data_IF_326878962327
#
_entry.id   IF_326878962327
#
_cell.length_a   1.000
_cell.length_b   1.000
_cell.length_c   1.000
_cell.angle_alpha   90.00
_cell.angle_beta   90.00
_cell.angle_gamma   90.00
#
_symmetry.space_group_name_H-M   'P 1'
#
loop_
_entity.id
_entity.type
_entity.pdbx_description
1 polymer ?
#
# COMPACT_ATOMS: atom_id res chain seq x y z
N UNK A 1 63.85 -36.16 69.48
CA UNK A 1 64.93 -36.50 67.92
C UNK A 1 63.59 -35.62 67.00
N UNK A 2 63.69 -34.74 66.69
CA UNK A 2 63.92 -33.82 65.73
C UNK A 2 62.97 -34.67 64.69
N UNK A 3 62.35 -33.58 63.94
CA UNK A 3 62.35 -32.16 63.04
C UNK A 3 61.08 -31.58 63.16
N UNK A 4 61.51 -30.77 62.32
CA UNK A 4 60.42 -29.18 62.29
C UNK A 4 60.11 -29.80 60.42
N UNK A 5 59.25 -29.57 60.50
CA UNK A 5 58.47 -29.08 59.00
C UNK A 5 57.37 -28.08 59.57
N UNK A 6 57.99 -27.16 57.85
CA UNK A 6 56.94 -25.69 58.09
C UNK A 6 55.63 -25.62 57.27
N UNK A 7 55.01 -24.77 58.00
CA UNK A 7 53.64 -24.88 57.75
C UNK A 7 53.97 -23.24 55.63
N UNK A 8 53.14 -23.99 54.88
CA UNK A 8 53.26 -23.02 54.05
C UNK A 8 51.56 -22.53 54.07
N UNK A 9 51.31 -21.51 54.52
CA UNK A 9 49.70 -21.04 53.94
C UNK A 9 49.57 -20.47 52.61
N UNK A 10 48.32 -21.75 52.14
CA UNK A 10 48.41 -21.19 50.43
C UNK A 10 46.67 -20.25 51.02
N UNK A 11 47.01 -19.19 50.29
CA UNK A 11 45.87 -18.06 50.04
C UNK A 11 44.66 -18.54 49.55
N UNK A 12 43.38 -18.23 49.32
CA UNK A 12 42.31 -18.75 48.48
C UNK A 12 42.84 -17.33 47.48
N UNK A 13 42.61 -18.13 46.19
CA UNK A 13 42.25 -17.60 44.90
C UNK A 13 40.76 -17.11 45.03
N UNK A 14 40.38 -16.11 45.06
CA UNK A 14 39.11 -15.64 44.61
C UNK A 14 39.30 -15.39 42.99
N UNK A 15 38.35 -16.22 42.15
CA UNK A 15 37.58 -16.48 41.15
C UNK A 15 37.23 -15.13 40.86
N UNK A 16 37.62 -14.21 40.38
CA UNK A 16 36.24 -12.83 39.21
C UNK A 16 35.76 -13.53 38.88
N UNK A 17 34.26 -14.05 38.85
CA UNK A 17 33.52 -14.49 37.68
C UNK A 17 32.77 -13.11 36.78
N UNK A 18 33.53 -12.87 36.02
CA UNK A 18 33.38 -11.55 35.06
C UNK A 18 32.19 -11.95 34.48
N UNK A 19 31.11 -11.42 34.75
CA UNK A 19 29.69 -11.55 34.39
C UNK A 19 29.69 -10.76 32.85
N UNK A 20 29.56 -10.67 31.97
CA UNK A 20 29.36 -10.54 30.51
C UNK A 20 27.94 -10.03 30.67
N UNK A 21 27.71 -8.93 30.57
CA UNK A 21 26.27 -8.41 30.41
C UNK A 21 26.70 -8.12 28.65
N UNK A 22 25.82 -9.18 28.14
CA UNK A 22 25.55 -8.75 26.63
C UNK A 22 24.09 -7.98 26.01
N UNK A 23 25.20 -6.73 26.57
CA UNK A 23 24.18 -5.62 25.60
C UNK A 23 23.76 -6.04 24.38
N UNK A 24 22.96 -6.66 23.95
CA UNK A 24 21.43 -6.69 22.85
C UNK A 24 22.00 -5.36 22.34
N UNK A 25 22.66 -5.24 21.53
CA UNK A 25 22.20 -4.09 20.49
C UNK A 25 21.00 -4.11 19.53
N UNK A 26 19.43 -3.48 20.63
CA UNK A 26 18.18 -3.50 19.95
C UNK A 26 18.75 -2.53 18.30
N UNK A 27 18.91 -3.67 17.25
CA UNK A 27 18.98 -2.61 15.83
C UNK A 27 17.90 -1.94 15.67
N UNK A 28 18.03 -0.44 15.41
CA UNK A 28 16.83 0.16 15.81
C UNK A 28 16.15 -0.23 14.64
N UNK A 29 14.70 -0.79 14.11
CA UNK A 29 13.76 -0.92 13.45
C UNK A 29 13.85 -0.25 12.29
N UNK A 30 14.43 -0.17 11.41
CA UNK A 30 14.71 0.40 10.02
C UNK A 30 13.27 1.40 10.01
N UNK A 31 12.87 2.40 10.24
CA UNK A 31 12.35 3.36 9.95
C UNK A 31 12.22 3.16 8.39
N UNK A 32 11.31 2.78 8.29
CA UNK A 32 10.55 3.40 6.09
C UNK A 32 10.75 4.53 6.33
N UNK A 33 12.12 4.31 5.30
CA UNK A 33 12.72 5.89 4.59
C UNK A 33 11.51 6.64 4.12
N UNK A 34 11.28 7.70 4.71
CA UNK A 34 10.50 8.53 3.29
C UNK A 34 11.10 8.99 2.47
N UNK A 35 11.62 8.17 1.41
CA UNK A 35 11.62 8.24 0.23
C UNK A 35 10.78 8.50 -0.63
N UNK A 36 11.64 10.25 -1.39
CA UNK A 36 10.95 11.07 -1.80
C UNK A 36 10.91 10.68 -3.33
N UNK A 37 10.56 9.74 -3.71
CA UNK A 37 10.42 9.65 -5.10
C UNK A 37 10.67 10.49 -6.17
N UNK A 38 11.49 11.09 -6.21
CA UNK A 38 11.56 12.24 -7.95
C UNK A 38 11.27 11.31 -9.17
N UNK A 39 9.65 11.51 -9.39
CA UNK A 39 9.34 10.83 -10.44
C UNK A 39 9.32 11.82 -11.58
N UNK A 40 10.28 12.65 -11.99
CA UNK A 40 10.23 13.31 -13.09
C UNK A 40 9.04 14.11 -13.17
N UNK A 41 9.00 15.39 -12.55
CA UNK A 41 8.04 16.56 -13.13
C UNK A 41 6.43 16.28 -12.85
N UNK A 42 6.12 15.07 -12.62
CA UNK A 42 4.58 14.67 -12.99
C UNK A 42 4.06 14.62 -11.41
N UNK A 43 5.09 14.40 -10.21
CA UNK A 43 4.41 14.42 -9.01
C UNK A 43 4.37 16.11 -7.99
N UNK A 44 4.46 16.98 -8.78
CA UNK A 44 4.86 18.75 -8.23
C UNK A 44 3.05 18.33 -7.27
N UNK A 45 3.74 18.72 -5.73
CA UNK A 45 2.96 18.48 -4.90
C UNK A 45 2.63 17.38 -4.03
N UNK A 46 2.91 15.98 -4.45
CA UNK A 46 2.29 15.01 -4.36
C UNK A 46 3.20 14.16 -3.22
N UNK A 47 3.04 14.44 -1.76
CA UNK A 47 4.47 13.34 -1.24
C UNK A 47 3.77 11.82 -1.17
N UNK A 48 4.74 11.04 -1.42
CA UNK A 48 4.72 9.48 -2.12
C UNK A 48 5.05 8.93 -0.41
N UNK A 49 4.39 8.21 0.17
CA UNK A 49 4.70 7.47 1.58
C UNK A 49 4.59 5.56 0.94
N UNK A 50 5.08 4.65 1.20
CA UNK A 50 4.50 3.34 0.87
C UNK A 50 6.25 2.44 0.98
N UNK A 51 5.31 1.70 0.57
CA UNK A 51 6.16 -0.08 0.33
C UNK A 51 7.63 0.36 -1.11
N UNK A 52 8.61 -0.43 -0.62
CA UNK A 52 9.72 -0.13 -1.69
C UNK A 52 9.81 -1.50 -2.68
N UNK A 53 8.80 -2.38 -2.10
CA UNK A 53 8.37 -3.60 -2.79
C UNK A 53 7.87 -4.05 -4.20
N UNK A 54 8.12 -2.64 -5.07
CA UNK A 54 7.75 -2.76 -6.82
C UNK A 54 8.93 -3.17 -7.42
N UNK A 55 8.06 -3.60 -8.63
CA UNK A 55 9.00 -4.55 -9.97
C UNK A 55 9.56 -2.71 -9.84
N UNK A 56 10.76 -3.34 -10.77
CA UNK A 56 11.35 -1.72 -11.09
C UNK A 56 11.05 -1.23 -12.52
N UNK A 57 10.97 -0.66 -12.98
CA UNK A 57 10.51 0.06 -14.73
C UNK A 57 11.17 -0.63 -15.24
N UNK A 58 11.60 -2.10 -15.72
CA UNK A 58 12.34 -2.75 -16.15
C UNK A 58 12.41 -3.05 -17.43
N UNK A 59 11.22 -2.54 -18.09
CA UNK A 59 10.90 -2.15 -19.45
C UNK A 59 9.81 -1.06 -20.09
N UNK A 60 10.05 -0.25 -20.74
CA UNK A 60 9.50 1.13 -20.84
C UNK A 60 7.90 0.34 -22.09
N UNK A 61 7.78 -0.97 -22.08
CA UNK A 61 6.76 -1.41 -22.77
C UNK A 61 5.49 -2.31 -22.20
N UNK A 62 4.62 -1.62 -21.85
CA UNK A 62 3.64 -2.34 -21.56
C UNK A 62 3.21 -2.89 -19.77
N UNK A 63 1.60 -3.46 -19.73
CA UNK A 63 2.00 -4.12 -18.36
C UNK A 63 2.85 -5.41 -18.50
N UNK A 64 3.83 -4.82 -17.25
CA UNK A 64 5.10 -6.42 -16.74
C UNK A 64 4.39 -7.50 -15.80
N UNK A 65 4.18 -8.82 -16.09
CA UNK A 65 4.04 -9.37 -15.19
C UNK A 65 5.64 -10.40 -14.67
N UNK A 66 5.82 -10.52 -13.62
CA UNK A 66 6.96 -11.38 -13.36
C UNK A 66 7.00 -12.21 -14.19
N UNK A 67 8.59 -12.80 -14.26
CA UNK A 67 8.60 -14.23 -15.06
C UNK A 67 8.57 -15.32 -13.69
N UNK A 68 8.05 -16.68 -14.35
CA UNK A 68 7.97 -17.45 -13.12
C UNK A 68 8.95 -17.41 -12.19
N UNK A 69 10.51 -17.42 -13.04
CA UNK A 69 11.85 -17.26 -12.05
C UNK A 69 12.07 -16.57 -10.40
N UNK A 70 11.22 -15.61 -10.99
CA UNK A 70 10.62 -14.46 -9.70
C UNK A 70 9.63 -15.04 -8.53
N UNK A 71 8.62 -15.06 -9.70
CA UNK A 71 7.24 -15.56 -8.90
C UNK A 71 8.42 -16.55 -7.56
N UNK A 72 9.00 -16.98 -7.32
CA UNK A 72 9.28 -17.80 -6.24
C UNK A 72 9.68 -16.75 -5.05
N UNK A 73 10.13 -16.13 -5.05
CA UNK A 73 10.63 -14.54 -4.37
C UNK A 73 9.24 -14.21 -3.66
N UNK A 74 8.59 -13.70 -4.52
CA UNK A 74 7.14 -12.99 -4.83
C UNK A 74 6.39 -14.31 -3.50
N UNK A 75 6.02 -15.28 -3.79
CA UNK A 75 5.57 -16.55 -3.07
C UNK A 75 6.25 -16.23 -1.45
N UNK A 76 7.43 -16.43 -1.48
CA UNK A 76 8.49 -16.42 -0.20
C UNK A 76 8.34 -14.78 0.61
N UNK A 77 7.85 -13.74 -0.06
CA UNK A 77 8.10 -12.80 0.70
C UNK A 77 6.53 -12.35 1.56
N UNK A 78 5.55 -13.48 0.37
CA UNK A 78 4.39 -13.51 1.01
C UNK A 78 3.69 -14.23 1.99
N UNK A 79 4.74 -15.33 1.95
CA UNK A 79 3.93 -16.44 3.52
C UNK A 79 4.94 -15.97 4.22
N UNK A 80 6.27 -15.06 4.18
CA UNK A 80 7.21 -14.82 5.20
C UNK A 80 6.01 -13.75 6.46
N UNK A 81 4.95 -13.10 5.85
CA UNK A 81 4.82 -12.24 6.30
C UNK A 81 4.71 -10.42 5.89
N UNK A 82 5.97 -10.64 4.82
CA UNK A 82 6.75 -8.94 4.25
C UNK A 82 5.49 -8.01 3.49
N UNK A 83 4.89 -9.10 2.71
CA UNK A 83 3.91 -8.79 2.19
C UNK A 83 2.46 -7.76 3.25
N UNK A 84 2.29 -8.57 3.92
CA UNK A 84 0.99 -8.40 4.80
C UNK A 84 1.54 -6.97 5.66
N UNK A 85 3.32 -7.16 6.41
CA UNK A 85 3.76 -6.39 7.15
C UNK A 85 3.48 -4.82 6.51
N UNK A 86 4.02 -4.52 5.22
CA UNK A 86 4.19 -3.52 4.21
C UNK A 86 2.38 -3.02 4.20
N UNK A 87 1.54 -3.57 3.94
CA UNK A 87 0.54 -3.15 3.78
C UNK A 87 -0.39 -2.25 4.66
N UNK A 88 0.15 -3.38 6.16
CA UNK A 88 -0.22 -2.78 7.78
C UNK A 88 0.27 -1.54 7.86
N UNK A 89 1.83 -1.12 7.83
CA UNK A 89 2.48 0.09 7.41
C UNK A 89 2.16 1.02 6.77
N UNK A 90 1.85 0.60 5.82
CA UNK A 90 1.32 1.62 4.79
C UNK A 90 -0.07 2.63 5.21
N UNK A 91 -0.86 1.84 5.62
CA UNK A 91 -2.41 1.81 5.71
C UNK A 91 -2.36 2.48 7.13
N UNK A 92 -1.23 2.10 8.01
CA UNK A 92 -1.32 2.72 9.40
C UNK A 92 -0.75 4.22 9.25
N UNK A 93 0.21 4.87 8.36
CA UNK A 93 1.12 5.66 7.77
C UNK A 93 -0.29 6.83 7.24
N UNK A 94 -1.30 5.82 6.26
CA UNK A 94 -2.37 6.55 5.62
C UNK A 94 -3.35 7.19 6.66
N UNK A 95 -3.40 6.89 7.20
CA UNK A 95 -4.87 6.26 8.64
C UNK A 95 -4.06 7.52 9.49
N UNK A 96 -2.80 7.98 9.97
CA UNK A 96 -2.53 8.63 10.69
C UNK A 96 -2.53 9.68 10.09
N UNK A 97 -2.08 10.24 8.70
CA UNK A 97 -1.79 11.33 7.95
C UNK A 97 -3.19 11.97 7.75
N UNK A 98 -4.51 10.77 7.24
CA UNK A 98 -5.79 11.45 7.19
C UNK A 98 -6.60 11.93 8.35
N UNK A 99 -6.61 11.62 9.49
CA UNK A 99 -6.66 12.16 11.08
C UNK A 99 -6.03 13.57 10.87
N UNK A 100 -4.71 13.57 10.83
CA UNK A 100 -4.10 15.18 11.16
C UNK A 100 -4.42 16.04 9.98
N UNK A 101 -4.76 15.47 8.82
CA UNK A 101 -5.79 16.14 7.54
C UNK A 101 -6.27 16.77 8.16
N UNK A 102 -7.87 16.23 8.58
CA UNK A 102 -8.90 16.26 8.98
C UNK A 102 -8.58 17.36 10.04
N UNK A 103 -7.88 17.18 11.00
CA UNK A 103 -7.40 17.92 12.33
C UNK A 103 -7.64 19.27 11.07
N UNK A 104 -6.45 19.47 10.62
CA UNK A 104 -5.82 20.97 10.52
C UNK A 104 -6.41 21.21 9.56
N UNK A 105 -7.40 20.61 8.81
CA UNK A 105 -8.54 21.16 7.59
C UNK A 105 -9.51 21.50 7.97
N UNK A 106 -10.03 20.67 8.56
CA UNK A 106 -11.62 20.49 9.15
C UNK A 106 -11.72 21.16 10.03
N UNK A 107 -10.97 21.21 10.91
CA UNK A 107 -11.09 21.41 12.72
C UNK A 107 -10.59 20.22 13.42
N UNK A 108 -9.72 20.70 14.95
CA UNK A 108 -9.74 19.52 15.70
C UNK A 108 -10.53 19.00 15.95
N UNK A 109 -10.44 17.88 16.30
CA UNK A 109 -11.96 16.40 16.40
C UNK A 109 -13.32 17.03 15.86
N UNK A 110 -13.38 17.43 14.47
CA UNK A 110 -14.38 17.80 13.90
C UNK A 110 -15.32 16.68 13.75
N UNK A 111 -16.42 16.57 13.99
CA UNK A 111 -17.57 15.29 13.77
C UNK A 111 -17.96 15.73 12.49
N UNK A 112 -18.51 13.99 12.03
CA UNK A 112 -18.66 13.54 10.71
C UNK A 112 -19.20 14.68 9.81
N UNK A 113 -20.38 15.68 10.66
CA UNK A 113 -21.27 16.45 9.63
C UNK A 113 -20.46 17.43 9.41
N UNK A 114 -19.54 17.88 9.82
CA UNK A 114 -18.09 18.95 9.95
C UNK A 114 -17.41 19.10 8.70
N UNK A 115 -16.76 17.07 8.79
CA UNK A 115 -16.05 16.93 7.83
C UNK A 115 -16.66 16.73 6.23
N UNK A 116 -18.09 16.22 6.61
CA UNK A 116 -18.52 16.48 4.94
C UNK A 116 -18.53 17.33 4.80
N UNK A 117 -19.11 18.84 5.44
CA UNK A 117 -19.42 20.27 4.73
C UNK A 117 -17.48 20.37 4.26
N UNK A 118 -16.70 20.16 5.09
CA UNK A 118 -15.29 20.36 4.45
C UNK A 118 -14.95 19.54 3.43
N UNK A 119 -15.84 19.26 2.40
CA UNK A 119 -15.56 17.95 1.18
C UNK A 119 -14.06 17.36 0.93
N UNK A 120 -13.74 17.00 2.37
CA UNK A 120 -12.74 15.69 2.13
C UNK A 120 -13.27 14.76 1.15
N UNK A 121 -12.13 14.20 0.54
CA UNK A 121 -12.24 13.16 -0.09
C UNK A 121 -10.93 12.26 0.15
N UNK A 122 -11.18 10.64 0.06
CA UNK A 122 -10.09 9.99 -0.17
C UNK A 122 -10.46 8.97 -1.74
N UNK A 123 -9.03 9.10 -2.21
CA UNK A 123 -9.02 8.46 -3.38
C UNK A 123 -8.50 7.14 -3.08
N UNK A 124 -9.17 5.95 -4.31
CA UNK A 124 -8.36 4.21 -3.72
C UNK A 124 -8.11 3.57 -5.16
N UNK A 125 -7.38 3.22 -5.30
CA UNK A 125 -7.41 2.04 -6.31
C UNK A 125 -8.41 1.06 -6.46
N UNK A 126 -8.14 -0.36 -7.24
CA UNK A 126 -9.12 -0.96 -6.77
C UNK A 126 -8.11 -2.66 -6.71
N UNK A 127 -7.56 -2.52 -7.76
CA UNK A 127 -6.95 -4.09 -8.74
C UNK A 127 -5.53 -3.71 -7.91
N UNK A 128 -5.43 -4.97 -6.61
CA UNK A 128 -3.99 -5.12 -5.78
C UNK A 128 -4.03 -4.05 -4.61
N UNK A 129 -5.10 -3.27 -4.51
CA UNK A 129 -5.55 -2.09 -3.71
C UNK A 129 -6.69 -2.61 -2.97
N UNK A 130 -7.51 -2.58 -2.67
CA UNK A 130 -8.80 -2.89 -2.19
C UNK A 130 -9.16 -4.47 -2.62
N UNK A 131 -8.93 -5.39 -3.26
CA UNK A 131 -8.84 -6.96 -3.71
C UNK A 131 -7.16 -7.01 -3.84
N UNK A 132 -6.97 -8.77 -3.79
CA UNK A 132 -5.61 -8.85 -4.30
C UNK A 132 -5.86 -9.73 -5.54
N UNK A 133 -4.70 -9.65 -6.80
CA UNK A 133 -4.58 -10.40 -7.73
C UNK A 133 -3.75 -11.75 -7.49
N UNK A 134 -2.67 -11.73 -6.41
CA UNK A 134 -1.93 -13.08 -5.98
C UNK A 134 -2.55 -14.09 -5.89
N UNK A 135 -3.20 -14.74 -6.04
CA UNK A 135 -3.44 -16.03 -5.63
C UNK A 135 -4.58 -16.91 -7.24
N UNK A 136 -4.86 -15.65 -7.85
CA UNK A 136 -4.81 -15.76 -9.51
C UNK A 136 -3.12 -16.23 -10.04
N UNK A 137 -2.38 -15.19 -9.65
CA UNK A 137 -1.48 -15.09 -10.84
C UNK A 137 -0.36 -15.80 -10.35
N UNK A 138 -0.13 -16.68 -8.89
CA UNK A 138 0.74 -17.58 -8.22
C UNK A 138 -0.24 -18.80 -8.31
N UNK A 139 -1.26 -18.42 -8.88
CA UNK A 139 -1.81 -20.28 -9.23
C UNK A 139 -1.29 -20.84 -10.66
N UNK A 140 -0.93 -22.34 -10.10
CA UNK A 140 -0.07 -23.26 -11.41
C UNK A 140 -0.64 -23.34 -12.55
N UNK A 141 -1.89 -22.94 -12.49
CA UNK A 141 -2.63 -22.82 -14.17
C UNK A 141 -2.20 -21.68 -14.77
N UNK A 142 -1.97 -20.43 -14.37
CA UNK A 142 -1.71 -19.29 -14.78
C UNK A 142 0.00 -18.77 -14.38
N UNK A 143 0.48 -19.17 -13.43
CA UNK A 143 2.05 -19.29 -13.31
C UNK A 143 2.75 -18.02 -13.62
N UNK A 144 2.33 -17.00 -13.36
CA UNK A 144 2.53 -15.64 -13.28
C UNK A 144 2.74 -14.78 -15.21
N UNK A 145 1.47 -15.40 -15.84
CA UNK A 145 1.55 -15.28 -17.06
C UNK A 145 0.15 -14.53 -17.50
N UNK A 146 -0.13 -13.02 -17.95
CA UNK A 146 -1.19 -12.56 -17.96
C UNK A 146 -2.07 -12.91 -18.85
N UNK A 147 -3.35 -13.05 -18.78
CA UNK A 147 -4.47 -13.86 -20.07
C UNK A 147 -5.55 -12.63 -19.56
N UNK A 148 -5.82 -11.37 -20.68
CA UNK A 148 -6.95 -10.89 -20.59
C UNK A 148 -8.00 -11.54 -20.14
N UNK A 149 -8.48 -12.01 -21.22
CA UNK A 149 -9.70 -12.75 -21.24
C UNK A 149 -9.84 -13.45 -19.97
N UNK A 150 -8.68 -14.72 -19.67
CA UNK A 150 -8.98 -14.86 -18.12
C UNK A 150 -9.12 -14.12 -17.13
N UNK A 151 -8.49 -13.27 -16.94
CA UNK A 151 -8.67 -12.41 -16.07
C UNK A 151 -9.96 -11.37 -15.68
N UNK A 152 -10.39 -11.18 -17.10
CA UNK A 152 -12.13 -10.70 -17.48
C UNK A 152 -13.32 -11.23 -16.42
N UNK A 153 -12.83 -12.88 -16.76
CA UNK A 153 -13.88 -13.76 -16.00
C UNK A 153 -13.69 -14.30 -14.47
N UNK A 154 -12.21 -13.60 -14.14
CA UNK A 154 -11.97 -13.45 -12.57
C UNK A 154 -12.67 -12.34 -11.90
N UNK A 155 -12.62 -11.14 -12.77
CA UNK A 155 -13.41 -9.76 -12.45
C UNK A 155 -14.92 -10.54 -12.37
N UNK A 156 -15.31 -10.61 -13.65
CA UNK A 156 -17.12 -10.71 -13.53
C UNK A 156 -17.26 -11.92 -12.44
N UNK A 157 -16.77 -13.25 -11.82
CA UNK A 157 -16.87 -13.73 -10.72
C UNK A 157 -16.50 -12.96 -9.40
N UNK A 158 -16.58 -11.99 -9.50
CA UNK A 158 -15.59 -11.54 -8.03
C UNK A 158 -14.39 -12.06 -6.98
N UNK A 159 -13.85 -12.83 -7.77
CA UNK A 159 -12.89 -13.82 -7.51
C UNK A 159 -12.04 -13.94 -6.75
N UNK A 160 -11.28 -12.53 -6.16
CA UNK A 160 -10.09 -12.20 -5.74
C UNK A 160 -10.83 -11.39 -4.60
N UNK A 161 -10.50 -11.98 -3.41
CA UNK A 161 -9.71 -11.70 -2.07
C UNK A 161 -10.24 -9.80 -1.86
N UNK A 162 -10.75 -9.60 -0.62
CA UNK A 162 -10.38 -8.41 -0.16
C UNK A 162 -9.30 -7.97 0.78
N UNK A 163 -7.75 -7.11 0.15
CA UNK A 163 -7.31 -6.89 1.35
C UNK A 163 -7.68 -6.13 2.07
N UNK A 164 -7.67 -6.93 3.38
CA UNK A 164 -8.47 -6.11 4.35
C UNK A 164 -8.24 -4.87 5.22
N UNK A 165 -6.27 -5.03 5.19
CA UNK A 165 -6.40 -3.88 5.60
C UNK A 165 -6.72 -2.66 4.96
N UNK A 166 -6.68 -2.64 3.62
CA UNK A 166 -6.82 -1.39 3.29
C UNK A 166 -8.67 -1.11 2.66
N UNK A 167 -9.33 -2.11 2.91
CA UNK A 167 -10.72 -2.05 2.98
C UNK A 167 -10.90 -1.55 4.31
N UNK A 168 -10.44 -1.84 5.50
CA UNK A 168 -10.61 -1.05 6.62
C UNK A 168 -10.10 0.46 6.47
N UNK A 169 -9.23 0.90 5.94
CA UNK A 169 -8.76 2.02 5.78
C UNK A 169 -9.85 3.15 4.85
N UNK A 170 -10.63 2.56 3.77
CA UNK A 170 -11.85 2.96 3.09
C UNK A 170 -13.06 3.17 3.96
N UNK A 171 -13.37 2.02 5.09
CA UNK A 171 -14.73 2.12 5.77
C UNK A 171 -14.06 3.44 7.59
N UNK A 172 -12.88 3.71 7.71
CA UNK A 172 -12.42 4.57 8.42
C UNK A 172 -12.40 5.93 8.02
N UNK A 173 -12.33 6.14 6.84
CA UNK A 173 -12.47 7.22 6.17
C UNK A 173 -13.66 7.91 6.05
N UNK A 174 -14.93 6.51 5.51
CA UNK A 174 -16.18 7.31 5.70
C UNK A 174 -17.11 7.08 6.63
N UNK A 175 -16.44 6.47 7.72
CA UNK A 175 -17.02 6.50 9.35
C UNK A 175 -16.55 8.32 9.48
N UNK A 176 -15.40 8.81 9.26
CA UNK A 176 -15.14 10.15 9.70
C UNK A 176 -15.95 10.90 8.79
N UNK A 177 -16.54 10.77 7.64
CA UNK A 177 -17.42 11.91 7.08
C UNK A 177 -16.73 12.18 5.97
N UNK A 178 -15.96 11.29 5.48
CA UNK A 178 -14.69 12.04 4.36
C UNK A 178 -15.34 11.20 3.39
N UNK A 179 -15.58 11.65 1.74
CA UNK A 179 -16.28 11.08 1.28
C UNK A 179 -15.11 10.30 0.39
N UNK A 180 -15.52 8.92 -0.23
CA UNK A 180 -14.49 8.22 -1.44
C UNK A 180 -14.59 8.01 -2.47
N UNK A 181 -13.84 8.08 -3.28
CA UNK A 181 -13.72 8.10 -4.72
C UNK A 181 -12.84 6.49 -4.93
N UNK A 182 -13.26 5.47 -6.23
CA UNK A 182 -12.39 4.28 -6.49
C UNK A 182 -11.92 5.05 -7.77
N UNK A 183 -10.99 5.01 -8.34
CA UNK A 183 -10.22 5.05 -9.82
C UNK A 183 -9.37 3.98 -9.91
N UNK A 184 -9.94 3.71 -11.08
CA UNK A 184 -9.41 1.97 -11.48
C UNK A 184 -8.89 1.82 -12.80
N UNK A 185 -7.90 1.07 -13.29
CA UNK A 185 -7.64 1.20 -14.53
C UNK A 185 -8.54 0.28 -15.21
N UNK A 186 -9.63 -0.46 -14.74
CA UNK A 186 -10.26 -1.33 -15.34
C UNK A 186 -11.20 -0.38 -16.41
N UNK A 187 -12.43 -0.76 -17.84
CA UNK A 187 -12.85 0.19 -18.34
C UNK A 187 -13.98 0.32 -18.26
N UNK A 188 -14.92 1.46 -18.89
CA UNK A 188 -16.35 1.64 -18.45
C UNK A 188 -17.37 0.61 -18.63
N UNK A 189 -16.73 -0.52 -19.82
CA UNK A 189 -17.80 -1.38 -20.24
C UNK A 189 -17.78 -2.49 -18.62
N UNK A 190 -16.95 -2.38 -17.96
CA UNK A 190 -16.88 -3.12 -17.11
C UNK A 190 -17.21 -2.72 -15.56
N UNK A 191 -18.44 -1.57 -15.54
CA UNK A 191 -18.72 -1.42 -14.59
C UNK A 191 -19.36 -1.65 -13.63
N UNK A 192 -20.29 -2.36 -14.46
CA UNK A 192 -21.60 -3.56 -13.54
C UNK A 192 -21.02 -4.29 -12.65
N UNK A 193 -20.19 -5.38 -12.91
CA UNK A 193 -19.43 -6.31 -12.12
C UNK A 193 -18.74 -5.83 -11.43
N UNK A 194 -17.95 -4.24 -11.67
CA UNK A 194 -16.77 -3.87 -10.41
C UNK A 194 -17.87 -3.12 -9.28
N UNK A 195 -18.74 -2.76 -9.82
CA UNK A 195 -19.56 -2.09 -8.86
C UNK A 195 -19.78 -2.98 -7.31
N UNK A 196 -20.29 -4.48 -8.52
CA UNK A 196 -20.90 -5.28 -7.64
C UNK A 196 -19.83 -6.10 -6.70
N UNK A 197 -18.62 -6.03 -7.44
CA UNK A 197 -17.52 -6.74 -6.86
C UNK A 197 -16.95 -5.47 -5.39
N UNK A 198 -16.86 -4.77 -5.58
CA UNK A 198 -16.91 -3.66 -4.83
C UNK A 198 -17.62 -3.37 -3.06
N UNK A 199 -19.27 -4.02 -3.89
CA UNK A 199 -20.21 -4.25 -2.23
C UNK A 199 -19.75 -5.49 -2.07
N UNK A 200 -19.41 -6.30 -2.75
CA UNK A 200 -18.99 -7.49 -2.04
C UNK A 200 -17.57 -8.16 -0.72
N UNK A 201 -16.76 -7.42 -1.53
CA UNK A 201 -15.55 -6.85 -0.68
C UNK A 201 -15.69 -5.68 0.28
N UNK A 202 -17.11 -5.31 0.59
CA UNK A 202 -17.45 -4.45 1.70
C UNK A 202 -16.59 -2.61 1.42
N UNK A 203 -16.28 -2.41 0.15
CA UNK A 203 -15.88 -1.10 -0.36
C UNK A 203 -16.91 -0.66 -0.83
N UNK A 204 -18.18 -0.82 -1.23
CA UNK A 204 -19.02 -0.11 -1.54
C UNK A 204 -19.73 1.18 -0.54
N UNK A 205 -20.41 2.30 -1.45
CA UNK A 205 -21.40 3.22 -0.74
C UNK A 205 -19.64 4.27 -0.93
N UNK A 206 -19.22 4.58 -2.22
CA UNK A 206 -18.14 5.35 -2.48
C UNK A 206 -19.26 6.58 -3.09
N UNK A 207 -18.55 7.69 -3.45
CA UNK A 207 -18.95 8.95 -3.84
C UNK A 207 -18.84 8.84 -5.56
N UNK A 208 -17.57 8.30 -5.92
CA UNK A 208 -17.93 8.29 -7.22
C UNK A 208 -16.82 6.59 -7.53
N UNK A 209 -17.36 6.31 -8.76
CA UNK A 209 -17.09 5.23 -8.96
C UNK A 209 -16.08 5.92 -10.57
N UNK A 210 -14.66 5.74 -10.94
CA UNK A 210 -14.01 6.07 -12.32
C UNK A 210 -13.17 5.11 -12.69
N UNK A 211 -14.01 4.82 -14.34
CA UNK A 211 -13.22 3.69 -14.75
C UNK A 211 -12.77 4.54 -16.32
N UNK A 212 -11.67 3.77 -16.62
CA UNK A 212 -11.80 4.25 -18.11
C UNK A 212 -12.55 3.99 -19.15
N UNK A 213 -12.59 5.48 -19.94
CA UNK A 213 -13.65 5.49 -20.91
C UNK A 213 -12.82 5.34 -21.93
N UNK A 214 -13.87 5.07 -23.28
CA UNK A 214 -13.06 4.91 -24.52
C UNK A 214 -12.13 6.43 -25.21
N UNK A 215 -12.18 7.16 -24.59
CA UNK A 215 -11.19 8.52 -24.75
C UNK A 215 -10.07 8.67 -23.78
N UNK A 216 -9.82 7.68 -23.01
CA UNK A 216 -8.62 6.73 -22.18
C UNK A 216 -7.85 5.81 -22.25
N UNK A 217 -8.63 5.16 -23.51
CA UNK A 217 -8.31 3.55 -23.24
C UNK A 217 -6.81 3.69 -23.87
N UNK A 218 -6.29 4.64 -24.55
CA UNK A 218 -5.14 4.42 -24.87
C UNK A 218 -3.79 5.68 -24.24
N UNK A 219 -4.71 6.30 -23.01
CA UNK A 219 -3.59 6.90 -22.38
C UNK A 219 -3.08 5.92 -21.52
N UNK A 220 -1.63 6.63 -20.87
CA UNK A 220 -1.05 6.14 -19.62
C UNK A 220 -2.08 5.84 -18.62
N UNK A 221 -1.80 5.15 -17.63
CA UNK A 221 -2.41 5.29 -15.95
C UNK A 221 -2.29 6.33 -15.62
N UNK A 222 -1.15 6.38 -15.55
CA UNK A 222 -0.99 7.64 -14.27
C UNK A 222 -1.76 9.14 -15.02
N UNK A 223 -1.53 9.55 -16.41
CA UNK A 223 -2.77 10.79 -16.94
C UNK A 223 -3.71 10.34 -17.02
N UNK A 224 -4.38 9.10 -17.22
CA UNK A 224 -5.96 8.55 -16.82
C UNK A 224 -6.61 9.31 -15.23
N UNK A 225 -5.53 8.78 -14.34
CA UNK A 225 -5.84 8.76 -13.23
C UNK A 225 -5.22 9.98 -12.10
N UNK A 226 -4.38 10.58 -13.17
CA UNK A 226 -4.59 11.84 -12.66
C UNK A 226 -5.52 13.12 -13.28
N UNK A 227 -6.10 12.78 -14.59
CA UNK A 227 -7.21 13.87 -14.64
C UNK A 227 -8.67 13.59 -13.84
N UNK A 228 -8.72 12.10 -13.67
CA UNK A 228 -9.61 11.82 -12.64
C UNK A 228 -9.45 12.49 -11.37
N UNK A 229 -8.37 12.19 -10.40
CA UNK A 229 -8.53 13.22 -9.56
C UNK A 229 -9.00 14.70 -9.43
N UNK A 230 -8.21 15.00 -10.84
CA UNK A 230 -8.07 16.42 -11.68
C UNK A 230 -9.51 17.36 -11.30
N UNK A 231 -10.39 16.58 -12.29
CA UNK A 231 -11.95 16.33 -12.21
C UNK A 231 -12.56 16.61 -10.74
N UNK A 232 -12.22 15.34 -9.96
CA UNK A 232 -12.38 15.80 -8.56
C UNK A 232 -12.35 17.08 -7.95
N UNK A 233 -11.43 17.37 -8.07
CA UNK A 233 -11.06 19.09 -7.34
C UNK A 233 -11.65 20.03 -7.86
N UNK A 234 -11.87 20.24 -9.22
CA UNK A 234 -12.82 20.93 -10.41
C UNK A 234 -14.32 20.81 -9.47
N UNK A 235 -14.71 19.73 -9.31
CA UNK A 235 -15.72 19.36 -8.66
C UNK A 235 -16.01 20.08 -6.79
N UNK A 236 -15.05 20.80 -6.35
CA UNK A 236 -14.79 21.51 -5.22
C UNK A 236 -14.21 20.25 -3.91
N UNK A 237 -13.63 19.05 -4.55
CA UNK A 237 -13.72 18.10 -3.58
C UNK A 237 -11.96 18.40 -3.35
N UNK A 238 -11.89 17.83 -1.76
CA UNK A 238 -10.21 18.00 -1.61
C UNK A 238 -9.72 16.89 -0.90
N UNK A 239 -9.16 16.29 -1.67
CA UNK A 239 -8.38 15.02 -2.13
C UNK A 239 -7.35 14.95 -1.43
N UNK A 240 -7.66 14.23 0.02
CA UNK A 240 -6.44 13.93 1.34
C UNK A 240 -5.08 13.31 1.29
N UNK A 241 -5.61 11.86 0.59
CA UNK A 241 -5.22 10.82 0.39
C UNK A 241 -5.48 10.39 -1.10
N UNK A 242 -4.18 9.79 -1.27
CA UNK A 242 -4.71 8.67 -2.88
C UNK A 242 -3.98 7.36 -2.38
N UNK A 243 -4.65 6.60 -2.58
CA UNK A 243 -3.81 4.56 -2.00
C UNK A 243 -4.07 4.03 -3.46
N UNK A 244 -2.76 3.54 -3.51
CA UNK A 244 -2.98 2.44 -4.65
C UNK A 244 -1.85 1.28 -4.67
N UNK A 245 -1.32 0.59 -5.43
CA UNK A 245 -0.92 -0.16 -5.91
C UNK A 245 0.52 -0.02 -6.66
N UNK A 246 0.29 0.84 -7.47
CA UNK A 246 1.03 1.12 -8.29
C UNK A 246 1.18 3.36 -8.36
N UNK A 247 2.81 3.50 -8.64
CA UNK A 247 2.86 5.01 -9.04
C UNK A 247 1.87 5.82 -9.61
N UNK A 248 1.70 5.36 -10.56
CA UNK A 248 0.42 5.84 -11.36
C UNK A 248 -0.81 6.41 -10.59
N UNK A 249 -1.18 5.58 -9.73
CA UNK A 249 -2.31 6.33 -8.71
C UNK A 249 -2.42 7.19 -8.17
N UNK A 250 -1.30 7.91 -7.70
CA UNK A 250 -0.79 8.95 -7.55
C UNK A 250 -0.13 9.79 -8.44
N UNK A 251 0.56 9.81 -9.02
CA UNK A 251 1.48 10.64 -9.66
C UNK A 251 0.57 11.79 -10.44
N UNK A 252 1.11 12.59 -11.17
CA UNK A 252 0.28 13.95 -11.54
C UNK A 252 -0.22 14.63 -10.99
N UNK A 253 -0.43 14.16 -9.55
CA UNK A 253 -0.63 15.55 -8.43
C UNK A 253 -2.39 15.61 -8.22
N UNK A 254 -3.03 16.64 -7.60
CA UNK A 254 -4.10 16.36 -7.35
C UNK A 254 -4.56 15.59 -6.26
N UNK A 255 -3.89 15.35 -5.43
CA UNK A 255 -4.44 14.46 -3.72
C UNK A 255 -2.90 15.55 -2.70
N UNK A 256 -3.15 15.57 -1.67
CA UNK A 256 -1.99 16.08 -1.17
C UNK A 256 -1.03 15.14 -0.37
N UNK A 257 -1.35 13.67 -0.44
CA UNK A 257 -0.49 12.51 -0.12
C UNK A 257 -0.97 11.49 -0.78
N UNK A 258 -0.25 10.77 -1.41
CA UNK A 258 0.01 9.22 -1.90
C UNK A 258 0.84 8.26 -1.33
N UNK A 259 -0.16 7.07 -0.83
CA UNK A 259 0.49 5.84 -0.31
C UNK A 259 0.61 4.93 -0.86
N UNK A 260 1.73 4.50 -1.27
CA UNK A 260 2.24 3.24 -2.17
C UNK A 260 2.12 2.13 -1.72
N UNK A 261 1.24 0.83 -1.82
CA UNK A 261 1.15 -0.60 -1.31
C UNK A 261 2.07 -1.17 -1.97
N UNK A 262 2.31 -2.65 -1.43
CA UNK A 262 3.48 -3.31 -1.95
C UNK A 262 3.11 -3.67 -3.24
N UNK A 263 3.70 -3.81 -4.23
CA UNK A 263 3.08 -4.78 -5.48
C UNK A 263 4.02 -5.16 -6.28
N UNK A 264 4.46 -6.62 -5.73
CA UNK A 264 5.90 -7.06 -6.95
C UNK A 264 5.75 -8.34 -7.97
N UNK A 265 4.37 -8.10 -7.76
CA UNK A 265 3.77 -9.07 -9.29
C UNK A 265 3.86 -8.46 -10.80
N UNK A 266 3.05 -6.85 -10.69
CA UNK A 266 3.24 -6.44 -12.16
C UNK A 266 3.54 -4.94 -12.09
N UNK A 267 3.92 -4.03 -13.32
CA UNK A 267 4.47 -2.77 -13.14
C UNK A 267 3.17 -2.43 -14.33
N UNK A 268 2.66 -0.95 -14.10
CA UNK A 268 1.39 -0.47 -15.14
C UNK A 268 2.40 1.10 -15.15
N UNK A 269 2.75 1.52 -16.17
CA UNK A 269 3.37 2.87 -16.27
C UNK A 269 2.23 4.17 -16.24
#
# INVERSE_FOLDING_TARGET
>A
MGDRGTSCAGAPVRALVLAAIATALLAPAARAEVVGLDFGGATAGTKIVGSDQHLPPLAVTGPYMVSPSIGADIVKFRETGGYTADIEDTVSHARRYLSRWLDRRCGRSAGRARVARCRAMAVFDMDDTLESWYAYYASPAVNWVADQAAEEKVMEACGNPAIAPTVALLRYARSRGVAVAIITGRRDTQISFTAACLDRLGAGGYRALVLRDPANYQTTAATFKSQARRRLERQGWRIAISVGDQVSDMSGGYADAGFLLPNPMYFIP
#
